data_IF_135259978469
#
_entry.id   IF_135259978469
#
_cell.length_a   1.000
_cell.length_b   1.000
_cell.length_c   1.000
_cell.angle_alpha   90.00
_cell.angle_beta   90.00
_cell.angle_gamma   90.00
#
_symmetry.space_group_name_H-M   'P 1'
#
loop_
_entity.id
_entity.type
_entity.pdbx_description
1 polymer ?
#
# COMPACT_ATOMS: atom_id res chain seq x y z
N UNK A 1 -13.64 -9.94 1.67
CA UNK A 1 -15.31 -8.75 1.43
C UNK A 1 -15.52 -8.02 2.83
N UNK A 2 -15.76 -7.28 2.52
CA UNK A 2 -16.15 -6.64 4.58
C UNK A 2 -17.19 -6.68 5.07
N UNK A 3 -17.29 -7.59 5.55
CA UNK A 3 -18.80 -7.62 6.52
C UNK A 3 -19.71 -6.58 6.53
N UNK A 4 -20.94 -6.88 6.52
CA UNK A 4 -21.80 -5.41 6.86
C UNK A 4 -21.52 -5.32 7.87
N UNK A 5 -21.21 -3.66 7.83
CA UNK A 5 -21.07 -3.16 9.34
C UNK A 5 -21.78 -1.90 9.80
N UNK A 6 -22.49 -2.00 10.84
CA UNK A 6 -23.29 -0.32 11.35
C UNK A 6 -22.14 0.34 11.68
N UNK A 7 -21.84 1.56 11.35
CA UNK A 7 -21.20 2.49 11.76
C UNK A 7 -21.72 3.61 12.67
N UNK A 8 -21.73 4.34 14.05
CA UNK A 8 -22.38 4.99 14.75
C UNK A 8 -21.36 6.27 14.59
N UNK A 9 -21.57 7.64 14.11
CA UNK A 9 -21.39 9.12 14.22
C UNK A 9 -21.82 9.63 14.77
N UNK A 10 -21.33 10.68 15.18
CA UNK A 10 -22.35 11.63 16.33
C UNK A 10 -23.75 12.13 15.62
N UNK A 11 -23.83 12.24 14.55
CA UNK A 11 -25.19 12.54 13.87
C UNK A 11 -25.93 11.65 13.33
N UNK A 12 -25.23 10.29 13.03
CA UNK A 12 -25.96 9.40 11.65
C UNK A 12 -25.41 8.16 12.49
N UNK A 13 -26.59 6.85 11.82
CA UNK A 13 -26.24 5.58 11.90
C UNK A 13 -25.93 5.31 10.26
N UNK A 14 -24.49 5.01 9.65
CA UNK A 14 -24.49 4.65 8.68
C UNK A 14 -24.37 3.25 8.46
N UNK A 15 -24.71 1.94 7.57
CA UNK A 15 -24.59 1.03 7.07
C UNK A 15 -23.39 0.74 5.91
N UNK A 16 -22.20 0.22 6.34
CA UNK A 16 -21.38 -0.29 4.89
C UNK A 16 -21.38 -1.41 4.81
N UNK A 17 -21.50 -1.88 3.19
CA UNK A 17 -21.94 -3.10 3.16
C UNK A 17 -21.20 -2.89 1.21
N UNK A 18 -21.20 -4.27 0.97
CA UNK A 18 -20.57 -4.77 -0.72
C UNK A 18 -21.83 -4.70 -1.23
N UNK A 19 -23.38 -5.27 -0.79
CA UNK A 19 -23.92 -5.61 -1.15
C UNK A 19 -24.79 -4.58 -2.57
N UNK A 20 -24.70 -5.23 -3.49
CA UNK A 20 -25.07 -3.90 -4.30
C UNK A 20 -26.94 -3.87 -4.79
N UNK A 21 -27.71 -4.57 -4.13
CA UNK A 21 -29.14 -4.35 -3.76
C UNK A 21 -29.15 -3.03 -3.60
N UNK A 22 -28.57 -2.18 -2.48
CA UNK A 22 -28.38 -0.94 -1.87
C UNK A 22 -28.13 0.31 -2.90
N UNK A 23 -27.72 -0.06 -4.23
CA UNK A 23 -27.47 0.79 -5.57
C UNK A 23 -28.77 1.64 -5.44
N UNK A 24 -29.58 1.10 -5.15
CA UNK A 24 -31.17 1.45 -5.57
C UNK A 24 -31.94 2.30 -4.21
N UNK A 25 -31.63 1.96 -3.14
CA UNK A 25 -32.14 2.28 -2.17
C UNK A 25 -31.93 3.94 -1.77
N UNK A 26 -32.93 4.90 -1.45
CA UNK A 26 -33.11 5.67 -1.56
C UNK A 26 -32.35 6.63 -0.32
N UNK A 27 -31.66 6.08 0.50
CA UNK A 27 -31.06 6.75 1.55
C UNK A 27 -29.58 6.31 1.24
N UNK A 28 -28.98 5.61 0.06
CA UNK A 28 -27.94 5.66 -0.41
C UNK A 28 -26.83 7.48 -0.25
N UNK A 29 -25.99 7.38 0.30
CA UNK A 29 -25.48 8.58 0.37
C UNK A 29 -24.08 8.64 -0.26
N UNK A 30 -23.57 7.79 -0.03
CA UNK A 30 -22.02 7.51 -0.53
C UNK A 30 -21.58 6.29 -1.61
N UNK A 31 -20.76 5.75 -2.61
CA UNK A 31 -20.48 4.44 -3.00
C UNK A 31 -18.37 4.55 -3.19
N UNK A 32 -17.91 3.69 -2.91
CA UNK A 32 -16.22 3.57 -2.34
C UNK A 32 -16.20 2.95 -3.37
N UNK A 33 -15.33 3.30 -3.96
CA UNK A 33 -14.15 2.34 -5.31
C UNK A 33 -13.09 2.11 -4.67
N UNK A 34 -12.71 0.68 -4.72
CA UNK A 34 -11.18 0.42 -4.38
C UNK A 34 -10.78 0.75 -5.59
N UNK A 35 -9.82 1.39 -6.40
CA UNK A 35 -9.17 1.54 -7.75
C UNK A 35 -8.89 0.72 -8.21
N UNK A 36 -7.94 -0.51 -7.76
CA UNK A 36 -7.65 -1.75 -8.60
C UNK A 36 -8.62 -2.73 -8.62
N UNK A 37 -10.11 -2.26 -8.16
CA UNK A 37 -11.42 -3.08 -8.67
C UNK A 37 -12.37 -2.23 -9.36
N UNK A 38 -12.11 -1.35 -9.59
CA UNK A 38 -12.94 -0.32 -10.70
C UNK A 38 -12.31 -1.13 -12.20
N UNK A 39 -14.11 -1.13 -12.64
CA UNK A 39 -13.84 -2.01 -14.15
C UNK A 39 -15.08 -0.72 -14.72
N UNK A 40 -14.88 -0.35 -15.83
CA UNK A 40 -15.48 0.68 -16.56
C UNK A 40 -16.77 0.17 -16.93
N UNK A 41 -17.11 -0.90 -17.51
CA UNK A 41 -18.13 -1.72 -17.83
C UNK A 41 -19.20 -2.01 -16.46
N UNK A 42 -18.76 -1.90 -15.45
CA UNK A 42 -19.22 -2.30 -14.18
C UNK A 42 -19.57 -1.52 -13.26
N UNK A 43 -19.15 -0.17 -14.09
CA UNK A 43 -19.93 1.13 -12.97
C UNK A 43 -21.44 1.52 -12.52
N UNK A 44 -21.86 1.47 -11.38
CA UNK A 44 -23.18 2.24 -10.88
C UNK A 44 -23.88 3.44 -11.76
N UNK A 45 -24.97 3.28 -11.92
CA UNK A 45 -25.21 4.83 -12.68
C UNK A 45 -24.87 5.79 -11.62
N UNK A 46 -24.45 6.95 -12.53
CA UNK A 46 -24.47 8.41 -11.66
C UNK A 46 -26.27 9.10 -11.03
N UNK A 47 -25.65 9.43 -10.20
CA UNK A 47 -27.20 9.48 -9.01
C UNK A 47 -26.29 10.83 -8.33
N UNK A 48 -27.10 11.41 -7.28
CA UNK A 48 -27.11 12.18 -6.40
C UNK A 48 -25.81 11.49 -5.10
N UNK A 49 -25.92 10.31 -5.48
CA UNK A 49 -24.54 9.59 -4.51
C UNK A 49 -23.39 9.95 -4.44
N UNK A 50 -22.10 10.40 -3.42
CA UNK A 50 -21.24 10.80 -3.59
C UNK A 50 -20.24 9.70 -4.17
N UNK A 51 -19.47 9.37 -4.95
CA UNK A 51 -18.28 8.88 -5.48
C UNK A 51 -16.98 9.44 -4.60
N UNK A 52 -16.67 8.17 -3.75
CA UNK A 52 -15.07 7.93 -3.08
C UNK A 52 -14.38 7.16 -3.83
N UNK A 53 -13.24 7.81 -4.15
CA UNK A 53 -11.95 6.54 -4.72
C UNK A 53 -11.02 6.25 -3.50
N UNK A 54 -10.71 5.06 -2.93
CA UNK A 54 -9.88 4.85 -2.20
C UNK A 54 -8.67 3.80 -3.18
N UNK A 55 -7.26 4.13 -3.35
CA UNK A 55 -6.23 3.38 -4.13
C UNK A 55 -4.71 3.53 -3.78
N UNK A 56 -4.21 3.13 -3.87
CA UNK A 56 -3.00 2.80 -3.13
C UNK A 56 -1.73 2.00 -3.84
N UNK A 57 -2.27 1.19 -4.99
CA UNK A 57 -1.50 0.75 -6.20
C UNK A 57 -0.51 1.95 -6.93
N UNK A 58 0.54 1.22 -7.95
CA UNK A 58 1.15 2.12 -8.45
C UNK A 58 0.17 2.49 -10.28
N UNK A 59 0.32 3.48 -10.30
CA UNK A 59 0.12 3.84 -11.84
C UNK A 59 -0.01 3.22 -12.98
N UNK A 60 1.97 1.89 -12.93
CA UNK A 60 1.49 0.94 -13.83
C UNK A 60 0.41 0.15 -13.63
N UNK A 61 0.03 -0.46 -12.22
CA UNK A 61 -1.29 -1.65 -12.23
C UNK A 61 -2.13 -0.79 -12.44
N UNK A 62 -3.11 -0.07 -12.21
CA UNK A 62 -4.23 0.55 -12.58
C UNK A 62 -3.79 1.95 -13.79
N UNK A 63 -3.20 1.87 -14.78
CA UNK A 63 -3.29 3.18 -15.71
C UNK A 63 -4.32 3.86 -15.81
N UNK A 64 -5.72 3.78 -15.87
CA UNK A 64 -6.81 4.75 -15.77
C UNK A 64 -6.84 5.48 -14.87
N UNK A 65 -6.36 5.28 -13.85
CA UNK A 65 -6.48 5.86 -12.87
C UNK A 65 -5.08 7.09 -12.52
N UNK A 66 -4.38 6.91 -13.54
CA UNK A 66 -3.37 8.23 -14.19
C UNK A 66 -4.38 9.55 -14.96
N UNK A 67 -5.09 9.31 -15.16
CA UNK A 67 -6.08 9.91 -16.49
C UNK A 67 -6.49 11.04 -15.75
N UNK A 68 -7.07 12.23 -15.57
CA UNK A 68 -7.44 13.23 -15.28
C UNK A 68 -8.91 13.17 -15.38
N UNK A 69 -9.53 12.63 -16.75
CA UNK A 69 -10.69 12.49 -16.67
C UNK A 69 -11.45 11.10 -15.90
N UNK A 70 -10.53 10.48 -15.98
CA UNK A 70 -11.05 8.95 -14.99
C UNK A 70 -11.13 9.47 -13.43
N UNK A 71 -10.52 9.99 -13.15
CA UNK A 71 -10.38 11.23 -11.44
C UNK A 71 -10.73 12.17 -11.50
N UNK A 72 -11.52 12.72 -12.47
CA UNK A 72 -12.91 13.87 -12.16
C UNK A 72 -14.00 12.68 -11.79
N UNK A 73 -14.11 11.82 -12.07
CA UNK A 73 -15.32 10.31 -12.27
C UNK A 73 -15.86 10.87 -10.67
N UNK A 74 -14.71 11.15 -9.19
CA UNK A 74 -14.73 10.70 -8.22
C UNK A 74 -14.84 12.21 -7.88
N UNK A 75 -15.69 12.45 -6.07
CA UNK A 75 -15.84 13.86 -5.63
C UNK A 75 -15.19 13.76 -4.62
N UNK A 76 -14.43 12.41 -4.01
CA UNK A 76 -13.34 12.59 -2.90
C UNK A 76 -12.37 11.66 -3.63
N UNK A 77 -11.27 11.55 -3.03
CA UNK A 77 -10.28 10.74 -3.54
C UNK A 77 -9.54 10.26 -2.35
N UNK A 78 -8.68 9.46 -2.03
CA UNK A 78 -7.64 8.82 -1.00
C UNK A 78 -6.92 8.02 -1.95
N UNK A 79 -5.29 8.52 -2.20
CA UNK A 79 -4.50 8.15 -3.00
C UNK A 79 -3.07 8.41 -2.43
N UNK A 80 -1.97 7.97 -2.80
CA UNK A 80 -0.42 8.19 -2.75
C UNK A 80 -0.49 9.73 -2.67
N UNK A 81 -1.25 10.71 -3.79
CA UNK A 81 -0.96 12.18 -3.83
C UNK A 81 -1.37 12.91 -3.17
N UNK A 82 -0.72 13.32 -2.93
CA UNK A 82 -0.61 15.17 -1.56
C UNK A 82 -1.90 15.91 -2.20
N UNK A 83 -1.83 15.43 -3.76
CA UNK A 83 -3.68 16.34 -4.20
C UNK A 83 -5.13 15.60 -4.02
N UNK A 84 -5.11 14.43 -3.08
CA UNK A 84 -5.84 13.86 -3.15
C UNK A 84 -6.84 14.48 -2.16
N UNK A 85 -7.84 14.70 -1.55
CA UNK A 85 -8.83 14.98 -0.56
C UNK A 85 -8.62 14.50 0.74
N UNK A 86 -8.27 13.07 0.64
CA UNK A 86 -7.14 12.32 2.06
C UNK A 86 -6.43 11.77 1.54
N UNK A 87 -4.96 12.24 1.38
CA UNK A 87 -3.51 11.72 1.11
C UNK A 87 -3.36 10.52 2.08
N UNK A 88 -2.93 9.43 1.53
CA UNK A 88 -2.26 8.64 2.11
C UNK A 88 -1.22 8.33 2.46
N UNK A 89 -0.70 8.47 3.38
CA UNK A 89 0.86 9.42 4.57
C UNK A 89 1.39 7.72 4.49
N UNK A 90 0.74 7.10 4.78
CA UNK A 90 1.42 5.27 5.52
C UNK A 90 0.63 4.52 4.56
N UNK A 91 1.21 4.03 4.10
CA UNK A 91 1.27 2.73 3.45
C UNK A 91 1.69 1.48 4.77
N UNK A 92 0.33 0.84 5.30
CA UNK A 92 0.65 -0.47 6.14
C UNK A 92 1.35 -0.14 7.54
N UNK A 93 0.38 0.60 8.18
CA UNK A 93 0.95 1.24 9.80
C UNK A 93 0.01 0.09 10.57
N UNK A 94 0.36 -0.97 11.35
CA UNK A 94 -0.88 -1.85 12.14
C UNK A 94 -1.09 -0.73 13.05
N UNK A 95 0.15 0.19 14.35
CA UNK A 95 -0.10 0.57 15.00
C UNK A 95 0.47 2.10 15.36
N UNK A 96 0.41 3.51 15.73
CA UNK A 96 1.21 4.32 16.44
C UNK A 96 2.34 3.50 17.43
N UNK A 97 2.02 2.96 17.85
CA UNK A 97 3.26 2.27 19.09
C UNK A 97 4.56 2.03 18.20
N UNK A 98 4.24 1.39 16.64
CA UNK A 98 5.95 1.15 15.94
C UNK A 98 6.72 1.89 15.64
N UNK A 99 5.89 3.46 15.16
CA UNK A 99 6.58 4.66 15.17
C UNK A 99 7.59 4.91 16.39
N UNK A 100 7.50 4.69 17.62
CA UNK A 100 7.93 5.08 19.37
C UNK A 100 8.67 3.66 19.99
N UNK A 101 8.12 2.35 19.30
CA UNK A 101 8.59 1.30 19.89
C UNK A 101 10.67 1.35 19.15
N UNK A 102 11.37 1.07 20.63
CA UNK A 102 12.97 0.35 20.20
C UNK A 102 13.06 -1.24 19.88
N UNK A 103 11.53 -1.53 20.35
CA UNK A 103 12.20 -3.09 19.81
C UNK A 103 13.35 -4.07 19.56
N UNK A 104 13.31 -3.40 18.28
CA UNK A 104 14.43 -3.73 17.36
C UNK A 104 15.41 -2.46 17.09
N UNK A 105 15.61 -1.88 18.36
CA UNK A 105 16.54 -0.68 18.41
C UNK A 105 18.05 -1.91 18.69
N UNK A 106 19.21 -1.57 18.10
CA UNK A 106 20.56 -2.23 18.74
C UNK A 106 21.49 -1.44 19.16
N UNK A 107 22.34 -1.88 19.92
CA UNK A 107 23.54 -0.79 20.81
C UNK A 107 24.35 -0.73 19.68
N UNK A 108 25.28 0.82 20.05
CA UNK A 108 26.37 0.81 18.94
C UNK A 108 27.29 0.02 19.17
N UNK A 109 27.83 -1.12 19.96
CA UNK A 109 28.56 -2.20 20.56
C UNK A 109 28.06 -3.27 19.17
N UNK A 110 26.35 -3.71 19.35
CA UNK A 110 25.88 -4.75 18.79
C UNK A 110 26.14 -4.38 16.84
N UNK A 111 26.09 -2.88 16.77
CA UNK A 111 26.34 -2.44 15.40
C UNK A 111 27.25 -2.64 14.98
N UNK A 112 28.45 -2.05 15.93
CA UNK A 112 30.60 -2.53 15.20
C UNK A 112 30.24 -3.65 15.00
N UNK A 113 29.58 -4.77 15.56
CA UNK A 113 30.24 -5.94 15.23
C UNK A 113 29.10 -6.71 14.27
N UNK A 114 28.05 -5.98 13.45
CA UNK A 114 27.48 -6.61 12.23
C UNK A 114 28.60 -6.13 10.89
N UNK A 115 29.23 -4.98 10.95
CA UNK A 115 29.95 -4.30 10.51
C UNK A 115 31.24 -5.06 8.79
N UNK A 116 31.67 -6.08 9.67
CA UNK A 116 32.35 -7.08 9.39
C UNK A 116 31.68 -7.77 8.29
N UNK A 117 30.29 -8.63 8.64
CA UNK A 117 28.95 -9.25 7.86
C UNK A 117 28.10 -8.85 7.17
N UNK A 118 27.68 -7.54 7.29
CA UNK A 118 26.53 -6.73 6.56
C UNK A 118 27.27 -6.10 5.81
N UNK A 119 26.63 -5.45 4.35
CA UNK A 119 26.76 -4.86 3.26
C UNK A 119 26.36 -3.71 3.79
N UNK A 120 27.14 -2.34 3.11
CA UNK A 120 26.79 -0.98 3.40
C UNK A 120 25.52 -1.00 2.95
N UNK A 121 24.79 -1.21 2.06
CA UNK A 121 23.34 -0.77 1.56
C UNK A 121 22.61 -2.29 1.78
N UNK A 122 21.39 -2.24 1.94
CA UNK A 122 20.25 -3.55 2.08
C UNK A 122 19.27 -3.18 0.90
N UNK A 123 19.03 -3.88 0.05
CA UNK A 123 18.17 -4.20 -1.12
C UNK A 123 16.82 -5.06 -0.69
N UNK A 124 15.82 -4.97 -0.65
CA UNK A 124 14.72 -5.59 -0.38
C UNK A 124 14.15 -5.55 -1.50
N UNK A 125 13.80 -6.64 -2.27
CA UNK A 125 12.74 -6.33 -3.37
C UNK A 125 12.34 -7.51 -4.29
N UNK A 126 11.42 -7.49 -4.52
CA UNK A 126 10.73 -8.92 -5.45
C UNK A 126 10.02 -8.95 -6.61
N UNK A 127 9.68 -7.80 -6.84
CA UNK A 127 8.98 -7.60 -8.19
C UNK A 127 10.17 -6.58 -9.26
N UNK A 128 11.19 -8.05 -9.95
CA UNK A 128 12.25 -6.86 -10.46
C UNK A 128 11.49 -6.45 -11.89
N UNK A 129 10.17 -5.95 -12.54
CA UNK A 129 10.13 -5.75 -13.58
C UNK A 129 9.57 -4.85 -12.93
N UNK A 130 10.50 -3.14 -12.94
CA UNK A 130 9.81 -2.18 -12.59
C UNK A 130 9.87 -1.15 -13.42
N UNK A 131 9.46 -0.07 -14.12
CA UNK A 131 9.10 0.85 -15.11
C UNK A 131 10.68 2.03 -14.58
N UNK A 132 10.60 2.01 -13.30
CA UNK A 132 11.45 2.59 -12.83
C UNK A 132 13.20 1.98 -13.26
N UNK A 133 13.20 1.00 -13.72
CA UNK A 133 14.89 0.10 -13.51
C UNK A 133 15.21 0.17 -12.95
N UNK A 134 14.64 0.27 -11.36
CA UNK A 134 15.54 0.11 -10.02
C UNK A 134 16.75 -0.78 -10.01
N UNK A 135 16.52 -1.87 -10.05
CA UNK A 135 17.28 -2.99 -9.90
C UNK A 135 18.32 -2.76 -10.66
N UNK A 136 18.38 -2.23 -12.11
CA UNK A 136 19.51 -1.89 -13.13
C UNK A 136 20.47 -0.79 -12.08
N UNK A 137 19.65 -0.02 -11.45
CA UNK A 137 20.53 0.86 -10.60
C UNK A 137 21.29 0.35 -9.68
N UNK A 138 20.59 0.10 -8.57
CA UNK A 138 21.22 -0.93 -7.86
C UNK A 138 22.63 -1.97 -8.21
N UNK A 139 22.14 -2.43 -9.35
CA UNK A 139 23.47 -3.40 -9.80
C UNK A 139 24.61 -2.51 -10.46
N UNK A 140 24.63 -1.46 -10.57
CA UNK A 140 25.49 -0.43 -11.05
C UNK A 140 26.15 0.45 -9.61
N UNK A 141 25.22 0.22 -8.70
CA UNK A 141 25.87 0.47 -7.63
C UNK A 141 26.15 -0.35 -6.60
N UNK A 142 26.62 -1.61 -6.67
CA UNK A 142 26.85 -2.76 -6.64
C UNK A 142 28.62 -3.04 -7.01
N UNK A 143 29.11 -2.00 -8.07
CA UNK A 143 30.05 -2.42 -8.79
C UNK A 143 31.33 -1.69 -7.57
N UNK A 144 30.79 -0.42 -6.74
CA UNK A 144 31.24 0.70 -5.64
C UNK A 144 30.93 0.09 -4.44
N UNK A 145 29.89 -0.12 -4.06
CA UNK A 145 29.91 -0.79 -2.97
C UNK A 145 29.07 -2.15 -2.18
N UNK A 146 29.48 -2.80 -1.26
CA UNK A 146 28.64 -3.77 -0.90
C UNK A 146 26.86 -3.38 -0.83
N UNK A 147 26.64 -4.27 -1.50
CA UNK A 147 25.01 -4.26 -1.43
C UNK A 147 24.50 -5.50 -1.15
N UNK A 148 24.00 -5.73 0.02
CA UNK A 148 23.57 -7.49 0.37
C UNK A 148 22.18 -6.87 -0.13
N UNK A 149 21.28 -8.11 -1.30
CA UNK A 149 20.43 -8.58 -1.61
C UNK A 149 19.77 -9.24 -1.36
N UNK A 150 18.43 -9.20 -0.55
CA UNK A 150 17.90 -10.66 0.04
C UNK A 150 16.61 -11.01 -0.25
N UNK A 151 15.99 -10.01 -1.75
CA UNK A 151 14.10 -10.61 -1.83
C UNK A 151 14.45 -11.25 -3.24
N UNK A 152 13.48 -11.36 -3.71
CA UNK A 152 13.86 -12.57 -5.41
C UNK A 152 15.09 -11.68 -6.29
N UNK A 153 14.84 -10.20 -6.57
CA UNK A 153 15.36 -9.46 -7.61
C UNK A 153 17.48 -9.34 -6.71
N UNK A 154 18.21 -9.95 -7.61
CA UNK A 154 19.57 -9.29 -7.32
C UNK A 154 19.74 -10.07 -6.20
N UNK A 155 19.17 -11.09 -5.71
CA UNK A 155 19.30 -12.48 -4.34
C UNK A 155 21.19 -12.54 -4.30
N UNK A 156 21.39 -11.69 -3.79
CA UNK A 156 22.93 -12.45 -3.34
C UNK A 156 23.19 -12.75 -1.91
N UNK A 157 22.14 -12.41 -0.75
CA UNK A 157 22.21 -12.93 0.63
C UNK A 157 20.64 -13.94 0.39
N UNK A 158 20.95 -14.52 1.33
CA UNK A 158 19.81 -15.55 1.62
C UNK A 158 19.48 -14.55 3.35
N UNK A 159 18.00 -14.81 3.52
CA UNK A 159 17.42 -14.60 4.56
C UNK A 159 16.89 -15.80 4.91
N UNK A 160 16.48 -15.86 6.35
CA UNK A 160 15.69 -16.92 6.95
C UNK A 160 14.36 -16.74 7.07
N UNK A 161 13.81 -15.83 6.56
CA UNK A 161 12.26 -15.44 6.54
C UNK A 161 11.78 -15.67 5.59
N UNK A 162 10.43 -15.91 5.15
CA UNK A 162 9.94 -16.40 3.94
C UNK A 162 9.37 -15.15 3.56
N UNK A 163 10.14 -13.97 2.20
CA UNK A 163 9.46 -12.98 1.82
C UNK A 163 8.33 -13.18 0.47
N UNK A 164 8.17 -13.98 -0.08
CA UNK A 164 7.28 -14.77 -0.98
C UNK A 164 5.79 -14.10 -0.81
N UNK A 165 5.33 -13.81 0.71
CA UNK A 165 4.36 -13.06 0.82
C UNK A 165 3.93 -11.70 1.67
N UNK A 166 4.66 -10.81 0.83
CA UNK A 166 5.30 -9.52 1.67
C UNK A 166 4.33 -9.09 2.56
N UNK A 167 3.02 -9.04 1.89
CA UNK A 167 2.01 -8.79 3.30
C UNK A 167 2.06 -9.22 4.63
N UNK A 168 1.43 -10.72 4.31
CA UNK A 168 1.73 -11.36 5.48
C UNK A 168 2.72 -11.44 6.50
N UNK A 169 4.48 -11.25 5.70
CA UNK A 169 5.52 -11.19 6.79
C UNK A 169 5.17 -10.04 7.45
N UNK A 170 4.92 -8.59 6.59
CA UNK A 170 4.91 -7.33 7.03
C UNK A 170 3.80 -7.39 8.45
N UNK A 171 2.54 -8.17 8.71
CA UNK A 171 1.56 -8.46 9.09
C UNK A 171 2.19 -9.62 10.48
N UNK A 172 2.81 -10.00 10.16
CA UNK A 172 3.16 -10.98 11.41
C UNK A 172 3.52 -11.15 12.88
N UNK A 173 3.69 -11.36 13.90
CA UNK A 173 3.67 -10.70 15.19
C UNK A 173 5.06 -10.72 15.11
N UNK A 174 5.95 -11.78 14.58
CA UNK A 174 7.46 -11.30 14.85
C UNK A 174 7.98 -10.05 14.63
N UNK A 175 7.42 -9.62 13.37
CA UNK A 175 7.45 -8.08 12.87
C UNK A 175 6.28 -6.87 13.23
N UNK A 176 5.97 -7.45 13.82
CA UNK A 176 4.95 -6.22 15.09
C UNK A 176 4.98 -6.25 16.10
#
# INVERSE_FOLDING_TARGET
MPQERNKTCEKCKCLLTADRKYLAHPHLKAVLFYGSSVDPDDMPPRGSAVWGLFHEESPRNVPLLSHAATLSLFNYSSTFSRHSNLPLTLQFLPSLHLLTSKRFFKTNQEKQNFRSSLGLVMYLQSDCSTPNNRDSYVAELMKYVQVDSYGACLNNRNISIDLKEPLETMMSDSLM
#
